data_IF_597684740029
#
_entry.id   IF_597684740029
#
_cell.length_a   1.000
_cell.length_b   1.000
_cell.length_c   1.000
_cell.angle_alpha   90.00
_cell.angle_beta   90.00
_cell.angle_gamma   90.00
#
_symmetry.space_group_name_H-M   'P 1'
#
loop_
_entity.id
_entity.type
_entity.pdbx_description
1 polymer ?
#
# COMPACT_ATOMS: atom_id res chain seq x y z
N UNK A 1 43.78 13.59 12.13
CA UNK A 1 42.39 13.21 11.62
C UNK A 1 42.17 11.55 11.96
N UNK A 2 41.15 11.15 12.86
CA UNK A 2 41.24 10.05 13.59
C UNK A 2 40.61 9.33 12.60
N UNK A 3 40.90 8.56 11.32
CA UNK A 3 40.05 7.60 10.58
C UNK A 3 38.97 6.94 11.23
N UNK A 4 37.69 7.26 11.79
CA UNK A 4 36.44 6.49 12.43
C UNK A 4 36.83 5.02 10.78
N UNK A 5 36.53 3.83 11.88
CA UNK A 5 36.59 2.80 10.76
C UNK A 5 34.73 2.85 10.13
N UNK A 6 35.02 2.39 8.68
CA UNK A 6 34.07 1.94 7.95
C UNK A 6 33.06 1.03 8.71
N UNK A 7 32.74 0.57 9.78
CA UNK A 7 31.97 -0.39 10.23
C UNK A 7 31.42 1.18 11.24
N UNK A 8 31.71 2.06 12.05
CA UNK A 8 31.19 2.69 12.71
C UNK A 8 30.57 3.84 11.76
N UNK A 9 30.54 4.05 10.99
CA UNK A 9 29.76 4.76 9.87
C UNK A 9 28.49 3.98 8.98
N UNK A 10 28.70 2.93 8.76
CA UNK A 10 27.25 1.57 8.52
C UNK A 10 26.44 2.07 9.98
N UNK A 11 26.78 1.37 10.83
CA UNK A 11 26.28 1.84 12.36
C UNK A 11 25.61 2.94 12.79
N UNK A 12 26.44 4.60 12.26
CA UNK A 12 25.76 5.57 12.46
C UNK A 12 25.07 6.00 10.86
N UNK A 13 24.73 5.33 10.27
CA UNK A 13 24.18 5.20 9.11
C UNK A 13 22.68 4.57 9.86
N UNK A 14 22.80 3.91 10.04
CA UNK A 14 21.67 2.79 10.54
C UNK A 14 21.24 3.71 12.24
N UNK A 15 21.64 4.44 12.56
CA UNK A 15 21.12 5.01 13.55
C UNK A 15 20.49 6.28 12.93
N UNK A 16 20.59 6.97 11.93
CA UNK A 16 20.23 8.31 11.17
C UNK A 16 18.97 7.51 11.13
N UNK A 17 18.63 6.78 9.62
CA UNK A 17 17.13 5.74 10.00
C UNK A 17 16.29 5.78 11.09
N UNK A 18 17.01 5.20 12.18
CA UNK A 18 16.51 4.96 13.57
C UNK A 18 15.71 6.40 14.02
N UNK A 19 16.49 7.36 14.19
CA UNK A 19 16.21 9.02 14.17
C UNK A 19 15.06 9.62 13.02
N UNK A 20 15.13 9.21 11.99
CA UNK A 20 13.93 9.12 11.01
C UNK A 20 13.06 9.01 11.13
N UNK A 21 13.17 7.65 11.40
CA UNK A 21 11.72 6.42 11.91
C UNK A 21 10.80 6.82 13.21
N UNK A 22 11.39 7.87 13.68
CA UNK A 22 11.32 7.95 15.29
C UNK A 22 10.81 9.17 15.75
N UNK A 23 10.54 9.96 14.36
CA UNK A 23 10.43 11.88 13.98
C UNK A 23 11.04 12.15 14.73
N UNK A 24 12.34 11.80 15.31
CA UNK A 24 14.11 13.08 15.47
C UNK A 24 14.66 13.88 13.87
N UNK A 25 13.62 14.67 13.40
CA UNK A 25 13.75 14.78 12.15
C UNK A 25 15.23 15.53 12.29
N UNK A 26 15.16 16.75 13.52
CA UNK A 26 16.46 17.66 13.02
C UNK A 26 17.96 16.68 13.52
N UNK A 27 18.16 15.88 14.36
CA UNK A 27 18.99 14.84 14.42
C UNK A 27 19.35 13.81 13.04
N UNK A 28 18.07 13.65 12.73
CA UNK A 28 17.94 12.91 11.66
C UNK A 28 18.88 13.64 9.91
N UNK A 29 18.50 15.08 9.98
CA UNK A 29 18.94 15.67 9.00
C UNK A 29 20.72 16.25 9.42
N UNK A 30 21.15 16.67 10.71
CA UNK A 30 22.70 16.18 10.97
C UNK A 30 23.54 14.97 10.56
N UNK A 31 22.77 14.05 10.87
CA UNK A 31 23.56 12.58 11.01
C UNK A 31 23.37 12.69 9.06
N UNK A 32 22.44 12.53 8.31
CA UNK A 32 22.49 12.49 6.84
C UNK A 32 23.23 13.30 5.94
N UNK A 33 23.44 14.78 6.72
CA UNK A 33 24.45 15.72 6.17
C UNK A 33 25.66 15.42 5.88
N UNK A 34 26.03 14.96 7.60
CA UNK A 34 27.51 14.40 7.77
C UNK A 34 27.61 13.21 7.14
N UNK A 35 26.81 12.39 6.59
CA UNK A 35 26.98 11.13 5.87
C UNK A 35 27.67 11.26 4.40
N UNK A 36 26.82 12.22 3.78
CA UNK A 36 26.93 12.58 2.83
C UNK A 36 28.05 12.85 2.81
N UNK A 37 28.77 14.26 3.31
CA UNK A 37 30.60 14.71 3.55
C UNK A 37 31.14 13.81 3.78
N UNK A 38 30.79 12.67 3.98
CA UNK A 38 31.61 10.93 4.13
C UNK A 38 31.80 10.53 3.38
N UNK A 39 31.00 10.84 1.76
CA UNK A 39 30.77 10.13 1.13
C UNK A 39 30.08 8.53 1.59
N UNK A 40 29.59 8.33 2.49
CA UNK A 40 28.66 6.83 2.90
C UNK A 40 27.22 7.13 2.63
N UNK A 41 26.94 6.05 2.17
CA UNK A 41 25.83 5.87 1.61
C UNK A 41 24.94 6.75 0.93
N UNK A 42 25.62 7.92 0.01
CA UNK A 42 25.35 9.49 -0.53
C UNK A 42 23.95 9.49 -0.71
N UNK A 43 23.61 8.43 -1.73
CA UNK A 43 22.50 8.07 -2.28
C UNK A 43 20.86 8.15 -1.69
N UNK A 44 20.97 7.00 -0.47
CA UNK A 44 20.45 6.66 0.44
C UNK A 44 20.16 8.00 1.53
N UNK A 45 21.46 8.54 2.04
CA UNK A 45 21.42 10.01 2.90
C UNK A 45 20.65 10.86 2.01
N UNK A 46 20.26 11.36 0.80
CA UNK A 46 19.90 12.12 0.40
C UNK A 46 18.74 11.86 0.17
N UNK A 47 18.05 11.27 -0.12
CA UNK A 47 16.30 10.33 -0.03
C UNK A 47 16.32 10.35 1.75
N UNK A 48 17.33 10.51 2.91
CA UNK A 48 16.82 10.67 4.04
C UNK A 48 16.66 11.84 4.51
N UNK A 49 17.46 12.58 4.14
CA UNK A 49 17.44 14.40 4.17
C UNK A 49 15.87 14.81 3.75
N UNK A 50 16.08 14.59 2.03
CA UNK A 50 14.41 15.04 1.58
C UNK A 50 13.47 14.44 2.58
N UNK A 51 13.27 13.58 3.06
CA UNK A 51 12.17 12.79 3.75
C UNK A 51 12.41 13.69 5.06
N UNK A 52 13.08 13.75 5.91
CA UNK A 52 13.20 14.70 6.89
C UNK A 52 13.21 16.03 6.82
N UNK A 53 13.06 16.76 5.60
CA UNK A 53 12.48 18.11 5.62
C UNK A 53 11.23 17.91 5.10
N UNK A 54 10.84 17.21 4.42
CA UNK A 54 9.19 17.24 3.88
C UNK A 54 8.36 16.79 5.02
N UNK A 55 8.94 15.53 6.13
CA UNK A 55 8.08 15.64 7.15
C UNK A 55 7.99 16.79 8.17
N UNK A 56 9.23 17.56 8.56
CA UNK A 56 9.24 18.85 8.97
C UNK A 56 8.30 19.84 8.54
N UNK A 57 7.79 19.70 6.99
CA UNK A 57 6.70 20.34 6.51
C UNK A 57 7.91 21.73 5.24
N UNK A 58 9.04 21.42 5.81
CA UNK A 58 9.96 22.42 4.86
C UNK A 58 10.24 22.19 3.53
N UNK A 59 9.11 22.18 2.96
CA UNK A 59 8.99 22.07 1.42
C UNK A 59 10.12 22.57 0.43
N UNK A 60 10.13 23.55 0.37
CA UNK A 60 10.98 24.49 -0.59
C UNK A 60 12.70 24.19 0.13
N UNK A 61 13.24 23.52 0.99
CA UNK A 61 14.57 22.96 1.13
C UNK A 61 14.43 21.55 0.43
N UNK A 62 13.64 20.64 0.98
CA UNK A 62 13.05 19.51 0.07
C UNK A 62 13.44 19.65 -1.26
N UNK A 63 12.66 20.10 -1.78
CA UNK A 63 12.56 20.46 -3.47
C UNK A 63 13.92 21.02 -3.53
N UNK A 64 15.08 22.06 -3.01
CA UNK A 64 16.01 22.45 -3.72
C UNK A 64 17.35 21.36 -3.56
N UNK A 65 16.97 20.31 -2.56
CA UNK A 65 18.18 19.14 -2.37
C UNK A 65 17.47 18.19 -3.27
N UNK A 66 16.24 17.82 -3.19
CA UNK A 66 15.70 17.33 -4.83
C UNK A 66 16.20 17.01 -6.17
N UNK A 67 16.15 18.53 -6.16
CA UNK A 67 16.60 19.06 -7.91
C UNK A 67 18.35 19.59 -8.11
N UNK A 68 18.73 19.56 -6.82
CA UNK A 68 20.43 19.31 -7.05
C UNK A 68 21.03 17.72 -7.23
N UNK A 69 19.95 16.89 -6.58
CA UNK A 69 20.55 15.36 -6.69
C UNK A 69 19.38 14.39 -7.77
N UNK A 70 19.00 15.35 -8.76
CA UNK A 70 17.71 14.81 -9.71
C UNK A 70 18.35 13.44 -10.06
N UNK A 71 19.78 13.48 -10.67
CA UNK A 71 20.75 12.56 -11.37
C UNK A 71 20.70 11.33 -10.17
N UNK A 72 20.03 11.17 -9.19
CA UNK A 72 20.53 10.04 -8.17
C UNK A 72 18.90 9.33 -8.37
N UNK A 73 18.08 9.77 -8.85
CA UNK A 73 16.41 9.14 -9.04
C UNK A 73 16.32 9.23 -10.67
N UNK A 74 16.71 9.67 -11.53
CA UNK A 74 17.04 9.71 -13.27
C UNK A 74 17.47 8.34 -13.40
N UNK A 75 16.90 7.22 -14.24
CA UNK A 75 17.52 6.49 -14.42
C UNK A 75 17.33 5.32 -13.79
N UNK A 76 17.17 5.67 -12.36
CA UNK A 76 17.43 4.65 -11.26
C UNK A 76 16.42 3.94 -10.42
N UNK A 77 15.64 3.06 -11.05
CA UNK A 77 14.35 2.50 -10.45
C UNK A 77 14.56 2.41 -8.71
N UNK A 78 15.49 1.58 -7.98
CA UNK A 78 15.70 1.12 -6.96
C UNK A 78 15.78 2.86 -6.24
N UNK A 79 16.29 3.63 -6.46
CA UNK A 79 16.27 4.92 -5.40
C UNK A 79 14.96 5.47 -5.57
N UNK A 80 14.24 5.83 -7.30
CA UNK A 80 12.78 6.02 -6.93
C UNK A 80 11.94 5.47 -5.94
N UNK A 81 11.85 4.21 -6.24
CA UNK A 81 11.00 2.84 -5.22
C UNK A 81 11.41 2.96 -3.55
N UNK A 82 12.64 3.30 -3.33
CA UNK A 82 13.13 3.57 -2.00
C UNK A 82 12.51 5.25 -1.64
N UNK A 83 11.91 6.05 -2.53
CA UNK A 83 11.88 7.21 -2.08
C UNK A 83 10.68 7.40 -1.69
N UNK A 84 9.68 6.55 -2.70
CA UNK A 84 8.56 6.67 -2.75
C UNK A 84 7.69 5.82 -1.52
N UNK A 85 8.68 4.52 -1.17
CA UNK A 85 7.62 4.16 -0.15
C UNK A 85 8.60 4.62 1.61
N UNK A 86 9.44 5.33 1.52
CA UNK A 86 10.02 5.91 2.37
C UNK A 86 9.46 7.05 3.02
N UNK A 87 8.96 7.74 1.47
CA UNK A 87 8.23 9.46 2.05
C UNK A 87 6.73 8.77 2.33
N UNK A 88 6.29 7.98 1.49
CA UNK A 88 4.40 7.70 1.74
C UNK A 88 4.30 6.89 3.24
N UNK A 89 5.50 6.09 3.87
CA UNK A 89 5.54 5.80 5.22
C UNK A 89 5.33 6.64 6.08
N UNK A 90 6.47 7.37 6.13
CA UNK A 90 6.63 8.40 7.37
C UNK A 90 5.94 9.80 6.85
N UNK A 91 5.41 10.45 6.31
CA UNK A 91 4.69 11.65 5.81
C UNK A 91 3.05 11.21 7.04
N UNK A 92 2.62 9.84 6.83
CA UNK A 92 1.68 9.26 7.24
C UNK A 92 1.75 9.24 8.88
N UNK A 93 2.54 9.09 9.19
CA UNK A 93 2.95 9.08 10.47
C UNK A 93 2.80 10.71 11.59
N UNK A 94 2.92 12.17 10.32
CA UNK A 94 3.46 13.27 10.65
C UNK A 94 2.24 13.61 10.15
N UNK A 95 0.92 13.51 10.21
CA UNK A 95 -0.25 14.13 9.79
C UNK A 95 -0.37 15.25 10.97
N UNK A 96 0.15 14.86 12.18
CA UNK A 96 -0.57 16.36 13.10
C UNK A 96 0.24 17.66 12.56
N UNK A 97 0.95 17.61 12.12
CA UNK A 97 2.05 18.92 12.43
C UNK A 97 1.75 19.48 11.05
N UNK A 98 1.20 18.88 10.22
CA UNK A 98 0.72 19.01 8.56
C UNK A 98 -0.87 19.64 9.31
N UNK A 99 -2.02 19.14 9.72
CA UNK A 99 -3.12 19.76 10.14
C UNK A 99 -2.98 20.60 11.40
N UNK A 100 -2.08 21.04 11.99
CA UNK A 100 -1.27 21.91 12.78
C UNK A 100 -1.46 23.27 12.13
N UNK A 101 -0.41 22.95 11.06
CA UNK A 101 0.06 24.43 10.35
C UNK A 101 -1.39 24.92 9.61
N UNK A 102 -2.17 24.08 9.23
CA UNK A 102 -3.37 24.33 8.40
C UNK A 102 -4.33 25.25 8.95
N UNK A 103 -3.89 25.77 10.56
CA UNK A 103 -5.08 25.32 11.21
C UNK A 103 -5.23 26.90 12.13
N UNK A 104 -4.14 27.58 11.69
CA UNK A 104 -4.29 29.35 12.10
C UNK A 104 -3.46 30.07 10.91
N UNK A 105 -4.02 31.49 11.05
CA UNK A 105 -4.22 32.39 10.38
C UNK A 105 -2.81 32.78 9.28
N UNK A 106 -1.53 32.87 10.39
CA UNK A 106 -0.08 32.98 9.90
C UNK A 106 0.17 31.90 9.08
N UNK A 107 0.27 30.57 10.00
CA UNK A 107 0.57 29.40 9.48
C UNK A 107 -0.06 28.80 8.32
N UNK A 108 -1.37 28.70 8.03
CA UNK A 108 -1.64 28.65 6.89
C UNK A 108 -1.22 29.95 5.51
N UNK A 109 -1.17 30.77 5.83
CA UNK A 109 -0.64 31.51 4.76
C UNK A 109 1.16 31.02 4.39
N UNK A 110 1.87 30.53 5.04
CA UNK A 110 3.12 30.11 4.82
C UNK A 110 2.93 28.67 4.66
N UNK A 111 1.93 27.94 5.02
CA UNK A 111 1.76 26.61 4.46
C UNK A 111 1.42 26.92 3.01
N UNK A 112 0.81 27.81 2.30
CA UNK A 112 -0.01 28.15 1.06
C UNK A 112 1.29 28.49 0.33
N UNK A 113 1.97 29.05 0.79
CA UNK A 113 3.11 29.70 -0.04
C UNK A 113 4.32 28.49 0.17
N UNK A 114 4.14 27.59 0.85
CA UNK A 114 5.34 26.24 0.83
C UNK A 114 4.47 25.32 -0.45
N UNK A 115 3.51 25.08 -0.33
CA UNK A 115 2.42 24.32 -1.39
C UNK A 115 2.65 24.87 -2.65
N UNK A 116 2.33 26.11 -2.73
CA UNK A 116 2.47 26.94 -3.75
C UNK A 116 4.40 26.27 -4.92
N UNK A 117 5.07 26.65 -4.09
CA UNK A 117 6.59 26.20 -4.50
C UNK A 117 6.41 24.84 -4.66
N UNK A 118 5.57 23.87 -4.17
CA UNK A 118 5.34 22.27 -4.68
C UNK A 118 4.54 22.33 -5.88
N UNK A 119 3.72 22.98 -5.64
CA UNK A 119 2.68 23.14 -7.83
C UNK A 119 3.31 23.40 -8.24
N UNK A 120 4.28 24.77 -8.05
CA UNK A 120 5.30 24.85 -9.01
C UNK A 120 6.92 24.60 -9.81
N UNK A 121 7.03 23.81 -8.72
CA UNK A 121 7.79 22.44 -8.98
C UNK A 121 6.86 21.34 -10.17
N UNK A 122 6.11 20.85 -9.83
CA UNK A 122 5.23 19.97 -11.02
C UNK A 122 4.77 20.48 -11.96
N UNK A 123 4.59 21.82 -11.80
CA UNK A 123 3.98 22.72 -13.21
C UNK A 123 5.45 22.59 -13.95
N UNK A 124 6.57 22.72 -13.43
CA UNK A 124 7.53 22.97 -14.26
C UNK A 124 8.20 21.99 -14.79
N UNK A 125 8.03 20.71 -13.85
CA UNK A 125 8.46 19.05 -14.21
C UNK A 125 7.28 18.11 -14.06
N UNK A 126 6.57 17.55 -14.60
CA UNK A 126 5.09 16.96 -14.53
C UNK A 126 5.68 15.50 -13.68
N UNK A 127 6.88 14.97 -14.06
CA UNK A 127 7.90 14.27 -13.25
C UNK A 127 8.59 14.35 -12.53
N UNK A 128 8.31 14.79 -11.54
CA UNK A 128 9.00 15.71 -9.95
C UNK A 128 8.33 14.53 -9.17
N UNK A 129 8.84 13.55 -9.35
CA UNK A 129 8.60 12.61 -8.06
C UNK A 129 8.25 13.11 -6.88
N UNK A 130 9.11 14.26 -6.21
CA UNK A 130 8.99 14.47 -4.84
C UNK A 130 7.44 15.63 -4.97
N UNK A 131 7.44 16.08 -5.90
CA UNK A 131 6.40 16.88 -6.09
C UNK A 131 4.70 16.09 -5.98
N UNK A 132 4.93 15.33 -6.83
CA UNK A 132 3.80 14.16 -6.81
C UNK A 132 3.33 13.92 -5.61
N UNK A 133 4.64 13.36 -4.96
CA UNK A 133 4.46 12.72 -3.68
C UNK A 133 3.81 13.81 -2.50
N UNK A 134 4.02 14.77 -2.75
CA UNK A 134 3.82 16.16 -1.57
C UNK A 134 2.21 16.41 -1.92
N UNK A 135 2.06 16.65 -3.34
CA UNK A 135 0.95 17.34 -3.64
C UNK A 135 0.03 15.72 -3.11
N UNK A 136 0.08 14.39 -3.64
CA UNK A 136 -0.88 13.70 -2.99
C UNK A 136 -1.33 13.54 -1.47
N UNK A 137 0.32 13.73 -0.72
CA UNK A 137 0.22 13.72 0.95
C UNK A 137 -0.90 15.10 0.91
N UNK A 138 -0.73 16.39 0.22
CA UNK A 138 -1.47 17.52 1.20
C UNK A 138 -2.81 16.61 0.94
N UNK A 139 -3.71 16.39 -0.26
CA UNK A 139 -4.77 16.12 -0.75
C UNK A 139 -5.35 14.98 0.45
N UNK A 140 -4.47 13.70 0.58
CA UNK A 140 -4.82 13.02 1.42
C UNK A 140 -5.29 13.47 2.94
N UNK A 141 -4.27 14.28 3.27
CA UNK A 141 -4.10 15.21 4.81
C UNK A 141 -5.38 15.73 5.17
N UNK A 142 -5.61 16.79 4.14
CA UNK A 142 -6.52 17.77 3.78
C UNK A 142 -7.47 18.01 3.17
N UNK A 143 -7.72 17.22 2.41
CA UNK A 143 -8.43 17.51 0.98
C UNK A 143 -8.58 18.31 0.19
N UNK A 144 -7.86 19.43 0.19
CA UNK A 144 -7.30 20.41 -0.30
C UNK A 144 -6.66 20.09 -2.00
N UNK A 145 -7.73 20.16 -2.97
CA UNK A 145 -7.36 20.22 -4.28
C UNK A 145 -6.79 21.09 -5.48
N UNK A 146 -5.91 21.03 -6.36
CA UNK A 146 -5.41 21.90 -7.54
C UNK A 146 -6.21 20.97 -8.34
N UNK A 147 -7.10 21.52 -9.06
CA UNK A 147 -8.24 20.65 -9.73
C UNK A 147 -7.18 19.74 -11.35
N UNK A 148 -6.60 20.49 -11.45
CA UNK A 148 -5.48 19.59 -12.34
C UNK A 148 -4.64 18.62 -11.74
N UNK A 149 -4.85 18.18 -10.56
CA UNK A 149 -4.04 17.19 -10.54
C UNK A 149 -4.56 16.02 -9.96
N UNK A 150 -5.56 15.72 -10.18
CA UNK A 150 -6.59 14.05 -10.19
C UNK A 150 -5.87 12.94 -10.97
N UNK A 151 -5.96 13.11 -12.43
CA UNK A 151 -5.15 12.31 -13.01
C UNK A 151 -4.08 12.04 -12.58
N UNK A 152 -2.86 12.38 -12.38
CA UNK A 152 -1.92 12.20 -11.58
C UNK A 152 -1.52 11.65 -10.06
N UNK A 153 -2.37 12.19 -9.46
CA UNK A 153 -3.00 11.38 -8.33
C UNK A 153 -3.50 9.87 -8.41
N UNK A 154 -4.53 9.73 -9.60
CA UNK A 154 -4.80 8.76 -9.83
C UNK A 154 -3.51 7.71 -10.16
N UNK A 155 -3.06 8.13 -11.06
CA UNK A 155 -1.16 7.09 -12.05
C UNK A 155 -0.48 6.85 -10.28
N UNK A 156 -0.54 8.05 -9.54
CA UNK A 156 0.45 7.78 -8.28
C UNK A 156 -0.23 6.61 -7.16
N UNK A 157 -1.79 6.83 -7.07
CA UNK A 157 -2.49 5.12 -6.43
C UNK A 157 -2.06 3.79 -7.32
N UNK A 158 -1.57 3.89 -8.42
CA UNK A 158 -1.02 3.22 -9.10
C UNK A 158 0.34 2.36 -9.18
N UNK A 159 1.06 2.91 -8.03
CA UNK A 159 2.49 2.78 -7.79
C UNK A 159 2.87 1.82 -6.42
N UNK A 160 3.53 0.64 -7.09
CA UNK A 160 3.53 -0.36 -5.79
C UNK A 160 4.03 0.26 -4.79
N UNK A 161 4.96 0.52 -5.06
CA UNK A 161 5.67 1.11 -3.93
C UNK A 161 5.22 2.36 -2.54
N UNK A 162 3.83 2.91 -2.75
CA UNK A 162 3.02 3.75 -2.18
C UNK A 162 2.81 2.80 -0.79
N UNK A 163 3.31 3.27 0.33
CA UNK A 163 2.82 2.66 1.64
C UNK A 163 1.23 2.52 1.69
N UNK A 164 0.49 1.38 2.30
CA UNK A 164 -0.85 1.03 2.21
C UNK A 164 -1.25 2.36 3.21
N UNK A 165 -1.37 3.07 4.04
CA UNK A 165 -1.80 3.67 4.73
C UNK A 165 -1.94 4.97 3.84
N UNK A 166 -1.01 5.79 3.11
CA UNK A 166 -1.33 6.63 2.25
C UNK A 166 -1.83 6.26 1.27
N UNK A 167 -1.54 5.18 0.49
CA UNK A 167 -2.48 4.64 -1.05
C UNK A 167 -4.04 4.93 -0.33
N UNK A 168 -4.68 4.27 0.80
CA UNK A 168 -6.20 4.34 1.82
C UNK A 168 -6.21 5.94 1.77
N UNK A 169 -5.74 6.88 2.32
CA UNK A 169 -6.00 7.81 2.53
C UNK A 169 -6.40 9.28 1.14
N UNK A 170 -5.34 8.58 0.04
CA UNK A 170 -5.48 9.10 -1.23
C UNK A 170 -6.47 8.56 -1.43
N UNK A 171 -6.66 7.05 -1.34
CA UNK A 171 -8.12 6.73 -2.41
C UNK A 171 -9.40 7.27 -1.96
N UNK A 172 -9.48 6.93 -0.71
CA UNK A 172 -10.61 7.38 0.01
C UNK A 172 -11.06 9.21 -0.26
N UNK A 173 -10.12 9.80 -0.54
CA UNK A 173 -10.34 11.26 -0.57
C UNK A 173 -10.76 11.14 -2.48
N UNK A 174 -10.05 10.56 -3.17
CA UNK A 174 -10.26 11.01 -4.52
C UNK A 174 -11.93 9.97 -4.85
N UNK A 175 -12.06 8.80 -4.27
CA UNK A 175 -13.48 8.57 -4.12
C UNK A 175 -14.88 9.41 -3.98
N UNK A 176 -14.46 10.57 -3.07
CA UNK A 176 -15.42 10.96 -3.05
C UNK A 176 -15.68 11.94 -4.35
N UNK A 177 -14.82 12.15 -5.06
CA UNK A 177 -15.30 12.84 -6.60
C UNK A 177 -15.56 11.46 -7.60
N UNK A 178 -14.49 10.44 -7.90
CA UNK A 178 -14.90 9.77 -8.36
C UNK A 178 -14.88 7.76 -7.86
N UNK A 179 -16.02 7.55 -7.38
CA UNK A 179 -16.43 6.51 -6.76
C UNK A 179 -15.97 4.98 -7.52
N UNK A 180 -15.84 5.16 -8.48
CA UNK A 180 -15.52 3.93 -9.24
C UNK A 180 -14.42 3.21 -9.22
N UNK A 181 -13.32 4.32 -8.46
CA UNK A 181 -11.68 3.88 -7.77
C UNK A 181 -11.83 3.09 -6.51
N UNK A 182 -12.97 2.94 -5.95
CA UNK A 182 -13.43 1.78 -4.84
C UNK A 182 -13.80 0.74 -5.35
N UNK A 183 -14.16 0.42 -6.80
CA UNK A 183 -14.26 -0.72 -7.83
C UNK A 183 -13.17 -1.21 -8.33
N UNK A 184 -12.59 -0.97 -8.49
CA UNK A 184 -11.00 -0.90 -8.95
C UNK A 184 -10.01 -2.23 -8.47
N UNK A 185 -10.51 -3.38 -9.35
CA UNK A 185 -9.63 -4.76 -8.59
C UNK A 185 -8.43 -4.25 -8.64
N UNK A 186 -7.78 -3.05 -9.77
CA UNK A 186 -6.16 -3.20 -9.94
C UNK A 186 -5.74 -2.38 -8.51
N UNK A 187 -6.50 -1.63 -8.11
CA UNK A 187 -5.94 -0.91 -7.10
C UNK A 187 -6.01 -1.90 -5.77
N UNK A 188 -7.23 -2.11 -6.20
CA UNK A 188 -7.27 -3.09 -4.43
C UNK A 188 -6.18 -4.08 -4.50
N UNK A 189 -5.77 -4.62 -5.65
CA UNK A 189 -4.46 -6.03 -5.81
C UNK A 189 -2.97 -4.95 -5.11
N UNK A 190 -3.22 -3.65 -4.97
CA UNK A 190 -2.13 -3.02 -4.68
C UNK A 190 -1.99 -3.04 -2.98
N UNK A 191 -2.84 -3.72 -1.93
CA UNK A 191 -2.85 -3.58 -0.97
C UNK A 191 -2.09 -4.52 -0.29
N UNK A 192 -0.98 -4.35 0.38
CA UNK A 192 -0.09 -5.38 0.90
C UNK A 192 -1.08 -5.66 2.17
N UNK A 193 -1.99 -5.11 3.39
CA UNK A 193 -2.54 -5.23 3.84
C UNK A 193 -3.92 -4.72 4.44
N UNK A 194 -5.19 -6.00 4.39
CA UNK A 194 -6.79 -4.99 4.35
C UNK A 194 -7.13 -4.37 5.78
N UNK A 195 -7.05 -3.22 6.03
CA UNK A 195 -7.89 -2.80 7.33
C UNK A 195 -8.51 -3.13 7.64
N UNK A 196 -9.35 -3.59 9.20
CA UNK A 196 -9.94 -4.42 9.83
C UNK A 196 -11.58 -2.87 9.79
N UNK A 197 -11.37 -1.64 9.47
CA UNK A 197 -12.00 -0.80 9.97
C UNK A 197 -13.51 -0.69 8.57
N UNK A 198 -12.65 -1.43 7.09
CA UNK A 198 -13.62 -0.89 5.82
C UNK A 198 -14.54 -2.23 6.06
N UNK A 199 -15.78 -1.68 4.98
CA UNK A 199 -16.93 -2.05 4.89
C UNK A 199 -16.94 -3.59 4.23
N UNK A 200 -17.58 -4.92 4.66
CA UNK A 200 -17.34 -6.18 4.12
C UNK A 200 -17.56 -6.34 3.14
N UNK A 201 -18.45 -5.45 2.12
CA UNK A 201 -18.15 -5.59 0.10
C UNK A 201 -17.04 -5.19 0.16
N UNK A 202 -16.30 -4.34 0.24
CA UNK A 202 -14.84 -3.58 0.20
C UNK A 202 -13.85 -4.39 0.20
N UNK A 203 -13.93 -5.37 1.22
CA UNK A 203 -12.92 -6.04 2.29
C UNK A 203 -13.79 -7.70 0.68
N UNK A 204 -13.95 -7.96 1.01
CA UNK A 204 -14.83 -8.81 -0.47
C UNK A 204 -14.22 -8.27 -1.45
N UNK A 205 -13.73 -7.36 -2.28
CA UNK A 205 -13.55 -6.99 -3.15
C UNK A 205 -11.87 -7.48 -3.05
N UNK A 206 -11.29 -6.94 -2.01
CA UNK A 206 -9.69 -6.63 -1.80
C UNK A 206 -9.40 -8.16 -1.82
N UNK A 207 -10.17 -9.31 -0.65
CA UNK A 207 -9.78 -10.54 -1.07
C UNK A 207 -10.46 -11.45 -2.37
N UNK A 208 -10.82 -10.82 -3.18
CA UNK A 208 -11.19 -11.00 -4.53
C UNK A 208 -10.04 -10.54 -5.65
N UNK A 209 -9.64 -9.92 -5.39
CA UNK A 209 -8.26 -9.37 -5.91
C UNK A 209 -7.25 -10.24 -5.32
N UNK A 210 -7.01 -10.26 -4.68
CA UNK A 210 -5.78 -11.22 -3.77
C UNK A 210 -6.13 -13.06 -4.44
N UNK A 211 -6.91 -13.14 -4.73
CA UNK A 211 -7.41 -14.56 -5.41
C UNK A 211 -6.82 -14.59 -6.88
N UNK A 212 -7.06 -13.26 -7.56
CA UNK A 212 -6.52 -13.23 -9.28
C UNK A 212 -4.99 -13.21 -9.43
N UNK A 213 -4.52 -12.87 -7.93
CA UNK A 213 -2.61 -12.75 -7.96
C UNK A 213 -2.25 -13.90 -8.29
N UNK A 214 -0.85 -14.21 -8.46
CA UNK A 214 0.03 -15.39 -8.36
C UNK A 214 0.27 -16.07 -6.99
N UNK A 215 0.36 -15.49 -6.05
CA UNK A 215 0.44 -15.57 -4.62
C UNK A 215 -0.73 -16.66 -3.72
N UNK A 216 -1.28 -17.78 -4.04
CA UNK A 216 -2.74 -18.51 -3.78
C UNK A 216 -1.97 -18.56 -2.30
N UNK A 217 -1.04 -18.74 -1.53
CA UNK A 217 -0.88 -19.31 -0.08
C UNK A 217 -1.05 -17.97 0.94
N UNK A 218 -0.17 -16.49 -0.20
CA UNK A 218 -0.81 -15.42 0.71
C UNK A 218 -2.21 -14.72 0.61
N UNK A 219 -2.69 -14.85 -0.30
CA UNK A 219 -4.56 -14.90 -0.56
C UNK A 219 -5.26 -15.99 0.41
N UNK A 220 -4.97 -17.47 0.80
CA UNK A 220 -5.10 -18.30 1.89
C UNK A 220 -5.48 -17.12 3.25
N UNK A 221 -4.23 -16.69 3.14
CA UNK A 221 -3.98 -16.43 5.03
C UNK A 221 -4.52 -15.00 5.37
N UNK A 222 -4.43 -14.29 4.33
CA UNK A 222 -5.43 -13.37 4.05
C UNK A 222 -7.21 -13.40 4.41
N UNK A 223 -7.32 -14.40 3.67
CA UNK A 223 -9.06 -14.71 3.80
C UNK A 223 -9.26 -15.34 5.11
N UNK A 224 -8.77 -15.98 5.32
CA UNK A 224 -8.45 -16.79 6.70
C UNK A 224 -8.40 -15.38 8.06
N UNK A 225 -7.45 -14.99 7.85
CA UNK A 225 -7.72 -13.49 9.20
C UNK A 225 -8.33 -12.82 9.01
N UNK A 226 -9.33 -12.48 7.54
CA UNK A 226 -10.33 -12.10 7.52
C UNK A 226 -12.10 -12.63 8.32
N UNK A 227 -11.45 -13.32 7.73
CA UNK A 227 -12.87 -14.65 8.17
C UNK A 227 -12.91 -14.99 10.14
N UNK A 228 -12.00 -14.35 10.52
CA UNK A 228 -11.74 -14.85 11.82
C UNK A 228 -12.01 -13.50 12.61
N UNK A 229 -11.78 -12.30 12.19
CA UNK A 229 -12.47 -11.30 12.15
C UNK A 229 -13.76 -10.87 12.16
N UNK A 230 -14.76 -12.48 11.98
CA UNK A 230 -16.49 -12.04 11.33
C UNK A 230 -16.58 -11.38 10.32
N UNK A 231 -15.42 -10.85 9.23
CA UNK A 231 -15.97 -10.50 7.70
C UNK A 231 -16.95 -12.01 7.17
N UNK A 232 -18.19 -11.62 6.17
CA UNK A 232 -18.70 -12.15 5.59
C UNK A 232 -18.30 -11.97 4.56
N UNK A 233 -17.95 -13.39 3.77
CA UNK A 233 -17.19 -13.53 2.93
C UNK A 233 -18.03 -13.85 1.56
N UNK A 234 -18.13 -13.19 0.81
CA UNK A 234 -18.96 -13.23 -0.64
C UNK A 234 -19.25 -14.40 -1.79
N UNK A 235 -20.16 -14.85 -2.09
CA UNK A 235 -20.06 -16.06 -2.81
C UNK A 235 -18.67 -15.97 -3.89
N UNK A 236 -18.23 -15.21 -4.57
CA UNK A 236 -17.33 -15.09 -5.46
C UNK A 236 -16.16 -15.12 -4.84
N UNK A 237 -15.80 -14.50 -3.31
CA UNK A 237 -14.88 -14.77 -2.79
C UNK A 237 -14.33 -16.77 -2.33
N UNK A 238 -15.81 -16.90 -2.22
CA UNK A 238 -15.53 -18.39 -1.69
C UNK A 238 -15.40 -19.15 -2.80
N UNK A 239 -15.92 -18.92 -3.96
CA UNK A 239 -16.02 -19.53 -5.24
C UNK A 239 -14.31 -19.58 -6.15
N UNK A 240 -13.90 -18.30 -6.19
CA UNK A 240 -12.60 -18.04 -6.76
C UNK A 240 -11.80 -19.05 -5.45
N UNK A 241 -11.83 -18.49 -4.45
CA UNK A 241 -10.83 -20.00 -3.56
C UNK A 241 -10.42 -21.02 -3.41
N UNK A 242 -12.32 -21.99 -3.74
CA UNK A 242 -12.36 -23.12 -4.49
C UNK A 242 -11.93 -23.11 -5.07
N UNK A 243 -11.57 -22.72 -6.49
CA UNK A 243 -11.12 -23.45 -7.82
C UNK A 243 -9.74 -22.69 -7.77
N UNK A 244 -9.02 -21.75 -6.79
CA UNK A 244 -7.92 -21.55 -6.77
C UNK A 244 -7.00 -23.26 -5.91
N UNK A 245 -7.99 -23.32 -5.19
CA UNK A 245 -7.50 -24.63 -4.47
C UNK A 245 -7.33 -26.06 -5.11
N UNK A 246 -8.67 -26.09 -6.49
CA UNK A 246 -8.12 -27.26 -6.78
C UNK A 246 -7.09 -26.77 -8.05
N UNK A 247 -6.94 -25.67 -9.16
CA UNK A 247 -6.30 -25.64 -9.71
C UNK A 247 -4.74 -26.02 -9.21
N UNK A 248 -4.42 -25.13 -8.04
CA UNK A 248 -3.07 -26.06 -7.25
C UNK A 248 -3.01 -26.88 -6.41
N UNK A 249 -3.96 -28.11 -6.75
CA UNK A 249 -4.23 -28.89 -6.33
C UNK A 249 -3.80 -29.35 -4.50
N UNK A 250 -4.22 -28.19 -3.74
CA UNK A 250 -4.31 -27.55 -2.55
C UNK A 250 -5.37 -27.68 -1.72
N UNK A 251 -6.28 -28.85 -1.94
CA UNK A 251 -7.75 -28.76 -1.17
C UNK A 251 -7.79 -28.71 0.44
N UNK A 252 -8.57 -28.19 1.45
CA UNK A 252 -8.25 -27.69 3.00
C UNK A 252 -9.57 -28.02 2.96
N UNK A 253 -9.93 -27.82 4.52
CA UNK A 253 -10.57 -27.89 5.30
C UNK A 253 -11.92 -26.37 4.69
N UNK A 254 -10.78 -25.22 4.68
CA UNK A 254 -11.72 -24.41 4.10
C UNK A 254 -12.05 -24.29 2.49
N UNK A 255 -11.73 -25.07 2.13
CA UNK A 255 -12.61 -25.18 0.45
C UNK A 255 -13.70 -26.12 0.39
N UNK A 256 -13.42 -27.18 1.57
CA UNK A 256 -15.40 -27.61 1.77
C UNK A 256 -16.22 -27.54 2.18
N UNK A 257 -15.65 -26.65 3.17
CA UNK A 257 -16.49 -25.78 4.00
C UNK A 257 -17.13 -24.73 2.92
N UNK A 258 -16.22 -23.91 2.13
CA UNK A 258 -17.23 -23.13 0.97
C UNK A 258 -17.79 -23.83 0.13
N UNK A 259 -17.55 -25.24 -0.41
CA UNK A 259 -17.75 -25.40 -1.26
C UNK A 259 -19.77 -25.82 -0.76
N UNK A 260 -19.69 -26.49 0.31
CA UNK A 260 -20.81 -26.61 0.83
C UNK A 260 -21.72 -25.88 1.22
N UNK A 261 -21.10 -24.51 1.67
CA UNK A 261 -21.89 -23.02 1.57
C UNK A 261 -23.08 -22.74 0.19
N UNK A 262 -21.44 -22.81 -0.95
CA UNK A 262 -22.13 -22.42 -2.54
C UNK A 262 -23.09 -23.45 -2.88
N UNK A 263 -23.07 -24.98 -2.94
CA UNK A 263 -23.85 -25.84 -2.51
C UNK A 263 -25.30 -25.64 -2.00
N UNK A 264 -25.07 -25.30 -0.65
CA UNK A 264 -26.70 -25.07 -0.41
C UNK A 264 -27.39 -23.97 -1.07
N UNK A 265 -26.50 -23.14 -1.51
CA UNK A 265 -26.83 -22.00 -2.67
C UNK A 265 -27.02 -22.15 -3.76
N UNK A 266 -27.37 -23.35 -4.00
CA UNK A 266 -27.98 -24.20 -5.26
C UNK A 266 -26.90 -24.30 -6.29
N UNK A 267 -25.34 -23.90 -6.18
CA UNK A 267 -24.14 -24.08 -7.14
C UNK A 267 -23.56 -25.15 -7.26
N UNK A 268 -24.30 -25.68 -8.57
CA UNK A 268 -23.94 -26.99 -9.24
C UNK A 268 -22.40 -26.72 -9.84
N UNK A 269 -21.38 -27.36 -9.85
CA UNK A 269 -20.17 -26.52 -10.56
C UNK A 269 -19.14 -27.95 -10.27
N UNK A 270 -18.51 -28.52 -11.46
CA UNK A 270 -17.70 -29.36 -11.69
C UNK A 270 -16.54 -29.42 -10.51
N UNK A 271 -16.04 -28.47 -9.89
CA UNK A 271 -15.21 -28.01 -9.37
C UNK A 271 -15.40 -27.93 -7.35
N UNK A 272 -16.78 -27.63 -7.67
CA UNK A 272 -17.66 -28.13 -6.25
C UNK A 272 -17.32 -29.72 -5.87
N UNK A 273 -17.77 -30.72 -7.34
CA UNK A 273 -17.75 -32.07 -6.98
C UNK A 273 -16.47 -32.42 -6.86
N UNK A 274 -15.26 -31.51 -7.61
CA UNK A 274 -13.85 -32.27 -7.21
C UNK A 274 -13.63 -32.19 -5.74
N UNK A 275 -14.00 -31.07 -5.23
CA UNK A 275 -14.09 -30.99 -3.55
C UNK A 275 -14.83 -31.58 -2.66
N UNK A 276 -16.11 -31.84 -3.11
CA UNK A 276 -16.51 -32.82 -1.97
C UNK A 276 -16.04 -34.55 -2.70
N UNK A 277 -15.40 -34.88 -3.71
CA UNK A 277 -14.90 -36.22 -3.83
C UNK A 277 -13.91 -36.19 -3.30
N UNK A 278 -12.48 -35.13 -3.04
CA UNK A 278 -11.24 -35.31 -2.50
C UNK A 278 -12.24 -35.40 -0.90
N UNK A 279 -12.81 -34.32 0.01
CA UNK A 279 -13.55 -34.55 0.55
C UNK A 279 -13.60 -36.07 1.47
N UNK A 280 -14.36 -36.53 0.69
CA UNK A 280 -15.14 -38.11 0.97
C UNK A 280 -13.81 -38.86 0.64
N UNK A 281 -12.74 -39.02 0.27
CA UNK A 281 -11.64 -39.76 -0.24
C UNK A 281 -10.34 -39.64 0.89
N UNK A 282 -10.28 -38.13 1.27
CA UNK A 282 -9.30 -37.91 1.88
C UNK A 282 -9.29 -37.34 3.07
N UNK A 283 -10.38 -36.84 3.90
CA UNK A 283 -11.42 -36.04 4.48
C UNK A 283 -12.12 -36.42 5.37
N UNK A 284 -11.81 -37.48 6.29
CA UNK A 284 -12.85 -38.86 6.61
C UNK A 284 -13.92 -38.31 7.76
N UNK A 285 -13.46 -36.32 8.20
CA UNK A 285 -14.22 -35.68 9.28
C UNK A 285 -15.55 -34.76 8.59
N UNK A 286 -15.30 -35.33 6.94
CA UNK A 286 -16.86 -34.40 6.46
C UNK A 286 -17.95 -35.77 5.52
N UNK A 287 -19.25 -35.16 6.31
CA UNK A 287 -19.95 -36.05 5.37
C UNK A 287 -20.81 -35.23 4.49
N UNK A 288 -20.51 -35.76 2.80
CA UNK A 288 -20.53 -35.09 1.74
C UNK A 288 -21.39 -35.85 1.06
N UNK A 289 -21.82 -37.01 1.07
CA UNK A 289 -22.85 -38.29 0.51
C UNK A 289 -23.80 -37.70 -0.05
N UNK A 290 -24.79 -36.66 0.22
CA UNK A 290 -25.69 -36.38 -0.14
C UNK A 290 -25.43 -35.38 -1.21
N UNK A 291 -24.56 -34.34 -1.09
CA UNK A 291 -24.17 -33.29 -1.82
C UNK A 291 -23.41 -34.32 -3.45
N UNK A 292 -22.42 -35.22 -3.33
CA UNK A 292 -22.11 -36.07 -4.34
C UNK A 292 -23.35 -36.71 -4.95
N UNK A 293 -24.21 -37.71 -4.55
CA UNK A 293 -25.28 -37.90 -5.18
C UNK A 293 -25.79 -37.14 -6.05
N UNK A 294 -26.09 -35.76 -5.09
CA UNK A 294 -26.79 -34.91 -5.87
C UNK A 294 -25.60 -34.17 -7.05
N UNK A 295 -24.66 -33.75 -7.26
CA UNK A 295 -24.18 -33.93 -8.26
C UNK A 295 -23.88 -34.90 -9.62
N UNK A 296 -23.65 -36.51 -8.97
CA UNK A 296 -23.87 -36.94 -9.90
C UNK A 296 -25.35 -37.25 -10.58
N UNK A 297 -26.04 -36.64 -10.16
CA UNK A 297 -27.41 -36.52 -11.10
C UNK A 297 -27.24 -35.48 -12.06
N UNK A 298 -26.62 -34.29 -12.08
CA UNK A 298 -26.52 -33.54 -12.77
C UNK A 298 -25.24 -33.65 -13.74
N UNK A 299 -24.80 -35.09 -14.07
CA UNK A 299 -23.11 -35.90 -14.45
C UNK A 299 -22.32 -35.14 -14.49
N UNK A 300 -22.02 -34.50 -13.15
CA UNK A 300 -20.83 -33.48 -12.40
C UNK A 300 -19.98 -34.89 -11.31
#
# INVERSE_FOLDING_TARGET
>A
MVRKDFKDLKLYFSNSMISLKEGDYEHAIKSFSHLIDQGIEPQKSVIGLITAYSCLTRYPAALKLYEKNKDIFIGNPSNRNMLVETMTALLMKETSLLKKNARGSLSTVFMAKRMKAVHEAYLTDEDNLLAIILICYWYAVLGARPYETEQMMKDFLRNEYVYDEFRWKLLEKLAITDKELMDDITIAGMFRRIPRYLDHSYINLLLFSHLLGDDFASAREKIEVQRMNGVELSDDVMWNYINSSVENNDIDDLSVNFAKRLFAKGWMDPVIGQVFRYAKNNLNIYNVTNETKALDLFGI
#
